data_IF_338036632141
#
_entry.id   IF_338036632141
#
_cell.length_a   1.000
_cell.length_b   1.000
_cell.length_c   1.000
_cell.angle_alpha   90.00
_cell.angle_beta   90.00
_cell.angle_gamma   90.00
#
_symmetry.space_group_name_H-M   'P 1'
#
loop_
_entity.id
_entity.type
_entity.pdbx_description
1 polymer ?
#
# COMPACT_ATOMS: atom_id res chain seq x y z
N UNK A 1 3.37 -32.60 -69.20
CA UNK A 1 4.12 -33.48 -68.66
C UNK A 1 5.24 -32.07 -67.63
N UNK A 2 4.98 -32.23 -66.24
CA UNK A 2 5.50 -32.05 -64.95
C UNK A 2 4.31 -31.31 -63.64
N UNK A 3 4.55 -32.35 -62.86
CA UNK A 3 3.58 -32.03 -61.92
C UNK A 3 4.17 -30.77 -60.80
N UNK A 4 3.31 -30.20 -60.26
CA UNK A 4 3.66 -29.95 -58.94
C UNK A 4 2.30 -29.06 -58.51
N UNK A 5 1.43 -29.69 -58.01
CA UNK A 5 0.30 -29.62 -57.36
C UNK A 5 1.04 -29.42 -55.74
N UNK A 6 0.59 -28.33 -55.28
CA UNK A 6 0.47 -27.44 -53.81
C UNK A 6 -0.67 -28.47 -53.23
N UNK A 7 0.11 -29.29 -52.06
CA UNK A 7 -1.03 -29.46 -51.02
C UNK A 7 -1.24 -29.11 -49.68
N UNK A 8 -1.77 -28.52 -49.26
CA UNK A 8 -1.76 -27.76 -48.24
C UNK A 8 -2.40 -29.16 -47.35
N UNK A 9 -0.96 -29.55 -46.22
CA UNK A 9 -1.19 -30.65 -45.42
C UNK A 9 -2.07 -30.24 -44.59
N UNK A 10 -3.36 -30.61 -44.29
CA UNK A 10 -4.08 -31.09 -43.38
C UNK A 10 -3.25 -32.25 -42.39
N UNK A 11 -2.77 -32.10 -41.52
CA UNK A 11 -2.67 -33.36 -40.59
C UNK A 11 -2.64 -32.55 -38.97
N UNK A 12 -3.63 -33.09 -38.41
CA UNK A 12 -4.46 -33.10 -36.96
C UNK A 12 -3.46 -33.43 -36.79
N UNK A 13 -2.73 -33.11 -35.33
CA UNK A 13 -2.12 -34.12 -33.98
C UNK A 13 -2.41 -32.77 -33.25
N UNK A 14 -2.99 -33.39 -32.18
CA UNK A 14 -3.32 -32.88 -31.40
C UNK A 14 -1.67 -33.67 -30.21
N UNK A 15 -0.72 -33.06 -30.00
CA UNK A 15 0.01 -33.06 -29.03
C UNK A 15 0.79 -31.75 -28.21
N UNK A 16 -0.39 -31.71 -26.89
CA UNK A 16 0.28 -31.18 -25.82
C UNK A 16 1.78 -30.13 -25.53
N UNK A 17 1.39 -29.37 -25.49
CA UNK A 17 2.28 -28.31 -24.61
C UNK A 17 2.91 -28.91 -23.10
N UNK A 18 3.78 -29.26 -23.00
CA UNK A 18 4.61 -30.27 -21.97
C UNK A 18 4.13 -28.93 -20.57
N UNK A 19 2.75 -29.71 -20.25
CA UNK A 19 2.94 -28.67 -19.19
C UNK A 19 3.46 -29.31 -17.50
N UNK A 20 3.60 -28.23 -16.61
CA UNK A 20 4.03 -28.75 -15.58
C UNK A 20 3.29 -29.78 -14.52
N UNK A 21 3.66 -30.13 -13.96
CA UNK A 21 3.46 -31.00 -12.69
C UNK A 21 2.52 -31.77 -12.44
N UNK A 22 2.57 -33.39 -12.65
CA UNK A 22 1.69 -34.58 -12.49
C UNK A 22 2.36 -34.61 -11.16
N UNK A 23 1.96 -35.10 -9.74
CA UNK A 23 2.32 -35.72 -8.23
C UNK A 23 1.93 -36.88 -8.09
N UNK A 24 1.11 -37.71 -8.77
CA UNK A 24 0.97 -38.78 -8.92
C UNK A 24 1.20 -40.00 -10.10
N UNK A 25 1.90 -39.79 -10.86
CA UNK A 25 2.43 -40.63 -12.13
C UNK A 25 4.25 -41.01 -11.39
N UNK A 26 4.70 -41.57 -10.67
CA UNK A 26 5.94 -41.61 -10.47
C UNK A 26 6.36 -42.95 -11.03
N UNK A 27 6.94 -42.78 -12.05
CA UNK A 27 7.86 -44.04 -12.97
C UNK A 27 8.94 -45.05 -12.01
N UNK A 28 7.94 -46.46 -11.20
CA UNK A 28 8.77 -46.77 -10.80
C UNK A 28 9.68 -47.72 -11.36
N UNK A 29 11.14 -47.66 -10.86
CA UNK A 29 12.48 -47.96 -11.33
C UNK A 29 13.05 -47.13 -12.71
N UNK A 30 13.22 -46.21 -12.80
CA UNK A 30 14.55 -45.46 -13.57
C UNK A 30 15.55 -45.28 -12.51
N UNK A 31 16.98 -46.22 -12.94
CA UNK A 31 17.99 -46.03 -11.87
C UNK A 31 18.35 -44.55 -12.38
N UNK A 32 18.08 -43.65 -11.09
CA UNK A 32 18.90 -42.11 -10.88
C UNK A 32 20.33 -42.67 -11.10
N UNK A 33 21.00 -43.07 -12.10
CA UNK A 33 22.63 -43.04 -12.39
C UNK A 33 23.06 -42.04 -12.99
N UNK A 34 22.84 -40.91 -12.34
CA UNK A 34 23.38 -39.69 -13.65
C UNK A 34 23.57 -38.56 -12.64
N UNK A 35 22.90 -38.83 -11.22
CA UNK A 35 22.60 -37.70 -10.02
C UNK A 35 23.93 -38.29 -9.52
N UNK A 36 25.03 -36.94 -9.24
CA UNK A 36 26.35 -37.13 -8.71
C UNK A 36 27.56 -37.64 -10.18
N UNK A 37 27.45 -37.26 -11.50
CA UNK A 37 28.02 -37.22 -12.54
C UNK A 37 28.99 -36.32 -12.75
N UNK A 38 28.17 -35.22 -11.79
CA UNK A 38 29.08 -33.82 -12.26
C UNK A 38 28.12 -32.62 -13.55
N UNK A 39 26.72 -32.87 -13.87
CA UNK A 39 26.97 -32.47 -15.02
C UNK A 39 24.68 -32.55 -14.77
N UNK A 40 24.23 -31.52 -15.09
CA UNK A 40 23.04 -31.38 -15.28
C UNK A 40 22.41 -32.01 -16.18
N UNK A 41 21.40 -33.03 -16.34
CA UNK A 41 20.88 -33.49 -17.55
C UNK A 41 19.40 -33.34 -17.43
N UNK A 42 18.48 -32.09 -17.74
CA UNK A 42 17.17 -32.02 -17.58
C UNK A 42 16.25 -32.90 -18.30
N UNK A 43 16.71 -33.02 -19.76
CA UNK A 43 16.27 -34.09 -20.73
C UNK A 43 15.53 -35.41 -20.48
N UNK A 44 16.20 -35.89 -18.69
CA UNK A 44 16.59 -37.03 -18.10
C UNK A 44 16.00 -37.31 -16.93
N UNK A 45 15.72 -36.19 -16.50
CA UNK A 45 14.43 -35.42 -15.10
C UNK A 45 15.59 -35.25 -13.68
N UNK A 46 17.04 -34.72 -14.06
CA UNK A 46 18.14 -34.58 -13.07
C UNK A 46 18.08 -32.74 -12.95
N UNK A 47 17.37 -32.29 -12.57
CA UNK A 47 17.24 -30.99 -12.15
C UNK A 47 18.70 -29.66 -11.36
N UNK A 48 19.49 -31.07 -10.79
CA UNK A 48 20.49 -30.30 -10.04
C UNK A 48 21.69 -31.81 -9.48
N UNK A 49 23.03 -31.49 -9.93
CA UNK A 49 23.74 -32.45 -9.34
C UNK A 49 25.34 -31.81 -8.63
N UNK A 50 24.85 -31.74 -7.11
CA UNK A 50 25.38 -31.82 -5.90
C UNK A 50 25.47 -30.15 -5.56
N UNK A 51 26.74 -29.34 -5.87
CA UNK A 51 26.53 -27.68 -6.09
C UNK A 51 26.25 -27.38 -7.39
N UNK A 52 25.83 -28.40 -8.67
CA UNK A 52 25.60 -27.67 -10.06
C UNK A 52 24.23 -27.54 -10.06
N UNK A 53 23.65 -26.40 -9.88
CA UNK A 53 22.46 -26.19 -9.47
C UNK A 53 21.95 -25.35 -10.95
N UNK A 54 22.77 -25.59 -12.06
CA UNK A 54 22.12 -25.33 -13.74
C UNK A 54 22.07 -23.87 -13.65
N UNK A 55 22.25 -23.11 -13.26
CA UNK A 55 22.15 -21.31 -12.77
C UNK A 55 21.37 -20.96 -12.25
N UNK A 56 20.35 -22.33 -11.73
CA UNK A 56 19.01 -21.99 -10.94
C UNK A 56 19.18 -21.07 -9.60
N UNK A 57 18.46 -20.30 -8.84
CA UNK A 57 18.49 -19.58 -7.64
C UNK A 57 17.00 -20.11 -7.33
N UNK A 58 16.70 -19.61 -5.86
CA UNK A 58 15.57 -19.79 -5.37
C UNK A 58 14.29 -18.52 -5.95
N UNK A 59 15.18 -17.28 -6.20
CA UNK A 59 14.43 -16.04 -7.25
C UNK A 59 14.52 -16.70 -8.68
N UNK A 60 14.91 -17.63 -9.49
CA UNK A 60 14.37 -17.94 -10.69
C UNK A 60 13.57 -18.95 -10.41
N UNK A 61 13.44 -19.59 -10.05
CA UNK A 61 12.53 -21.01 -9.62
C UNK A 61 10.66 -20.38 -8.76
N UNK A 62 11.32 -18.78 -8.61
CA UNK A 62 9.66 -18.23 -8.35
C UNK A 62 9.74 -17.93 -6.47
N UNK A 63 10.69 -18.04 -5.98
CA UNK A 63 10.83 -18.34 -4.33
C UNK A 63 11.38 -16.50 -4.21
N UNK A 64 11.17 -16.37 -3.02
CA UNK A 64 11.15 -14.85 -2.54
C UNK A 64 12.55 -14.88 -1.53
N UNK A 65 13.08 -15.91 -0.89
CA UNK A 65 13.90 -15.87 -0.34
C UNK A 65 15.58 -15.64 -1.03
N UNK A 66 15.63 -14.70 -1.72
CA UNK A 66 16.62 -14.68 -2.48
C UNK A 66 18.07 -14.81 -1.90
N UNK A 67 18.10 -14.34 -0.77
CA UNK A 67 19.36 -15.23 -0.13
C UNK A 67 19.27 -16.92 0.76
N UNK A 68 18.24 -17.47 0.37
CA UNK A 68 17.80 -18.90 0.02
C UNK A 68 18.91 -19.72 -0.30
N UNK A 69 19.39 -20.79 0.40
CA UNK A 69 20.17 -21.82 -0.44
C UNK A 69 19.49 -22.88 -0.93
N UNK A 70 19.39 -22.60 -2.48
CA UNK A 70 18.89 -23.41 -3.01
C UNK A 70 19.58 -24.94 -3.56
N UNK A 71 19.63 -25.93 -2.71
CA UNK A 71 20.36 -27.23 -2.62
C UNK A 71 19.78 -28.38 -3.26
N UNK A 72 20.79 -29.20 -3.55
CA UNK A 72 20.36 -30.59 -4.09
C UNK A 72 20.29 -31.81 -3.61
N UNK A 73 19.42 -32.30 -3.65
CA UNK A 73 19.20 -33.70 -2.51
C UNK A 73 19.75 -35.32 -3.17
N UNK A 74 20.19 -36.00 -2.91
CA UNK A 74 20.48 -36.91 -3.42
C UNK A 74 19.72 -37.99 -4.35
N UNK A 75 18.03 -37.80 -4.82
CA UNK A 75 17.59 -37.76 -5.29
C UNK A 75 17.43 -37.12 -7.05
N UNK A 76 18.67 -35.91 -6.86
CA UNK A 76 18.96 -35.14 -8.10
C UNK A 76 17.58 -34.15 -8.16
N UNK A 77 16.62 -33.77 -7.22
CA UNK A 77 15.79 -33.02 -6.64
C UNK A 77 16.54 -31.14 -5.80
N UNK A 78 15.67 -30.45 -6.65
CA UNK A 78 15.91 -29.17 -5.60
C UNK A 78 15.29 -29.14 -4.63
N UNK A 79 16.02 -29.18 -3.84
CA UNK A 79 15.28 -28.53 -1.92
C UNK A 79 15.56 -27.58 -1.82
N UNK A 80 14.11 -26.85 -2.18
CA UNK A 80 13.43 -25.32 -1.61
C UNK A 80 13.47 -24.78 -0.63
N UNK A 81 13.78 -25.78 0.81
CA UNK A 81 12.94 -25.63 1.90
C UNK A 81 13.84 -24.09 2.54
N UNK A 82 14.85 -23.89 2.07
CA UNK A 82 15.46 -22.48 2.26
C UNK A 82 15.14 -21.66 1.21
N UNK A 83 14.49 -21.49 0.43
CA UNK A 83 13.71 -20.75 -0.77
C UNK A 83 12.37 -19.86 -0.21
N UNK A 84 11.98 -20.10 0.73
CA UNK A 84 10.88 -19.62 1.23
C UNK A 84 9.17 -19.83 0.85
N UNK A 85 8.44 -20.12 0.33
CA UNK A 85 7.15 -19.70 -0.27
C UNK A 85 6.59 -19.29 -1.60
N UNK A 86 6.63 -19.47 -1.83
CA UNK A 86 5.50 -19.19 -3.65
C UNK A 86 4.22 -17.99 -3.65
N UNK A 87 5.07 -16.85 -3.93
CA UNK A 87 3.91 -15.73 -4.36
C UNK A 87 3.17 -16.19 -5.10
N UNK A 88 1.73 -15.92 -5.04
CA UNK A 88 0.56 -16.61 -5.95
C UNK A 88 0.40 -18.13 -5.97
N UNK A 89 0.23 -18.64 -4.76
CA UNK A 89 -0.07 -20.30 -4.29
C UNK A 89 -1.25 -20.43 -3.78
N UNK A 90 -1.56 -19.10 -3.30
CA UNK A 90 -3.53 -18.90 -2.86
C UNK A 90 -3.13 -19.38 -1.10
N UNK A 91 -1.89 -19.31 -0.80
CA UNK A 91 -1.82 -19.46 0.61
C UNK A 91 -0.67 -18.00 1.05
N UNK A 92 -1.09 -17.28 1.84
CA UNK A 92 -0.22 -16.54 2.88
C UNK A 92 1.14 -17.12 4.03
N UNK A 93 2.00 -17.12 3.28
CA UNK A 93 3.21 -17.70 4.26
C UNK A 93 4.30 -16.94 5.34
N UNK A 94 3.35 -16.51 6.29
CA UNK A 94 4.33 -15.52 7.41
C UNK A 94 5.26 -15.93 7.75
N UNK A 95 5.66 -17.21 8.25
CA UNK A 95 6.68 -17.65 8.83
C UNK A 95 8.16 -17.37 7.58
N UNK A 96 7.73 -17.78 6.23
CA UNK A 96 8.49 -17.49 5.30
C UNK A 96 8.79 -15.69 4.83
N UNK A 97 7.91 -15.06 5.25
CA UNK A 97 7.85 -13.80 4.73
C UNK A 97 7.54 -12.88 4.16
N UNK A 98 6.28 -13.84 3.72
CA UNK A 98 5.02 -13.44 3.25
C UNK A 98 4.13 -12.74 3.76
N UNK A 99 3.58 -11.48 3.25
CA UNK A 99 2.30 -10.63 4.56
C UNK A 99 1.28 -11.07 3.57
N UNK A 100 0.63 -11.36 2.84
CA UNK A 100 -0.52 -11.82 1.61
C UNK A 100 -0.09 -12.94 0.43
N UNK A 101 -1.32 -13.57 0.04
CA UNK A 101 -1.16 -13.86 -1.29
C UNK A 101 -2.86 -13.71 -1.72
N UNK A 102 -2.44 -13.05 -2.61
CA UNK A 102 -3.84 -12.99 -3.90
C UNK A 102 -5.11 -12.08 -2.86
N UNK A 103 -5.99 -13.27 -2.13
CA UNK A 103 -7.28 -12.88 -1.68
C UNK A 103 -6.82 -13.28 -0.02
N UNK A 104 -5.51 -14.14 0.30
CA UNK A 104 -5.53 -14.96 1.49
C UNK A 104 -4.29 -13.76 2.75
N UNK A 105 -5.29 -12.91 3.17
CA UNK A 105 -4.27 -11.69 4.18
C UNK A 105 -3.84 -12.34 5.11
N UNK A 106 -3.57 -13.79 5.30
CA UNK A 106 -3.03 -14.46 6.64
C UNK A 106 -3.69 -13.71 7.76
N UNK A 107 -4.88 -13.28 7.25
CA UNK A 107 -6.17 -13.16 8.39
C UNK A 107 -6.12 -11.24 9.19
N UNK A 108 -5.53 -10.39 8.59
CA UNK A 108 -4.86 -8.93 8.09
C UNK A 108 -6.49 -8.47 7.68
N UNK A 109 -7.29 -7.17 8.20
CA UNK A 109 -7.73 -6.69 7.64
C UNK A 109 -7.39 -5.21 8.11
N UNK A 110 -7.54 -4.17 6.90
CA UNK A 110 -7.43 -2.61 7.27
C UNK A 110 -7.79 -2.32 8.97
N UNK A 111 -9.00 -2.83 9.42
CA UNK A 111 -9.60 -2.67 10.92
C UNK A 111 -8.42 -3.31 12.15
N UNK A 112 -7.61 -4.45 11.51
CA UNK A 112 -6.47 -5.56 12.09
C UNK A 112 -5.49 -4.55 12.47
N UNK A 113 -5.33 -3.46 11.56
CA UNK A 113 -3.70 -2.96 11.39
C UNK A 113 -4.14 -1.75 11.69
N UNK A 114 -5.50 -1.23 12.51
CA UNK A 114 -5.63 0.19 12.40
C UNK A 114 -5.51 1.14 11.53
N UNK A 115 -6.03 0.60 10.63
CA UNK A 115 -6.18 1.31 9.26
C UNK A 115 -7.79 1.77 8.86
N UNK A 116 -8.25 1.72 9.68
CA UNK A 116 -10.00 2.23 9.66
C UNK A 116 -10.51 0.72 8.65
N UNK A 117 -11.52 0.82 7.77
CA UNK A 117 -12.05 -0.29 7.20
C UNK A 117 -11.26 -0.33 5.67
N UNK A 118 -12.17 -0.52 4.77
CA UNK A 118 -11.82 -0.82 3.26
C UNK A 118 -11.06 -2.26 3.32
N UNK A 119 -10.60 -1.91 2.07
CA UNK A 119 -10.13 -3.25 1.00
C UNK A 119 -8.24 -3.79 1.17
N UNK A 120 -7.87 -4.08 1.69
CA UNK A 120 -6.74 -4.66 1.28
C UNK A 120 -6.46 -5.14 -0.18
N UNK A 121 -5.29 -5.39 -0.64
CA UNK A 121 -4.82 -5.91 -1.70
C UNK A 121 -3.42 -6.40 -1.28
N UNK A 122 -3.08 -7.52 -2.50
CA UNK A 122 -1.68 -8.18 -1.70
C UNK A 122 -0.83 -7.47 -3.32
N UNK A 123 -0.02 -6.92 -3.02
CA UNK A 123 1.10 -6.72 -4.54
C UNK A 123 1.28 -7.91 -5.08
N UNK A 124 2.29 -7.95 -6.34
CA UNK A 124 2.58 -8.96 -7.19
C UNK A 124 3.97 -8.98 -6.28
N UNK A 125 4.31 -8.48 -5.25
CA UNK A 125 5.67 -8.92 -4.32
C UNK A 125 5.46 -10.04 -2.92
N UNK A 126 3.62 -9.69 -3.02
CA UNK A 126 2.98 -10.36 -1.75
C UNK A 126 3.40 -9.34 -0.38
N UNK A 127 3.33 -8.37 -0.79
CA UNK A 127 3.14 -7.54 0.44
C UNK A 127 2.08 -6.47 0.24
N UNK A 128 1.39 -6.44 2.01
CA UNK A 128 0.01 -5.46 1.87
C UNK A 128 0.16 -4.33 0.92
N UNK A 129 -0.58 -3.78 0.56
CA UNK A 129 -0.84 -2.48 -0.17
C UNK A 129 -1.98 -2.12 0.86
N UNK A 130 -1.57 -0.96 1.24
CA UNK A 130 -2.91 -0.39 2.13
C UNK A 130 -3.50 1.41 1.43
N UNK A 131 -2.94 1.18 0.48
CA UNK A 131 -3.82 2.34 -0.79
C UNK A 131 -4.80 2.71 -0.34
N UNK A 132 -5.90 1.48 -0.26
CA UNK A 132 -7.49 1.14 -0.37
C UNK A 132 -8.05 0.92 0.88
N UNK A 133 -7.11 1.17 2.21
CA UNK A 133 -7.77 1.31 3.79
C UNK A 133 -8.20 2.20 3.29
N UNK A 134 -9.53 2.41 3.65
CA UNK A 134 -10.10 3.94 4.27
C UNK A 134 -10.43 4.09 5.47
N UNK A 135 -10.07 4.94 5.24
CA UNK A 135 -9.96 5.64 7.17
C UNK A 135 -8.62 6.02 8.02
N UNK A 136 -7.32 6.37 7.03
CA UNK A 136 -6.28 6.78 7.77
C UNK A 136 -6.36 8.23 7.48
N UNK A 137 -6.75 8.76 8.35
CA UNK A 137 -6.90 10.82 8.76
C UNK A 137 -5.72 11.09 7.87
N UNK A 138 -5.56 12.08 6.44
CA UNK A 138 -4.52 12.95 6.22
C UNK A 138 -4.02 12.09 4.81
N UNK A 139 -4.84 11.10 4.43
CA UNK A 139 -4.58 10.61 3.05
C UNK A 139 -5.22 11.66 1.38
N UNK A 140 -5.88 12.68 2.36
CA UNK A 140 -6.29 13.79 0.79
C UNK A 140 -8.07 13.60 0.43
N UNK A 141 -8.83 12.63 0.97
CA UNK A 141 -9.97 11.61 0.58
C UNK A 141 -10.52 11.62 1.98
N UNK A 142 -11.47 12.68 2.01
CA UNK A 142 -12.54 12.33 3.03
C UNK A 142 -14.07 11.13 2.81
N UNK A 143 -13.38 10.54 3.80
CA UNK A 143 -14.17 9.49 3.64
C UNK A 143 -15.61 9.40 4.36
N UNK A 144 -16.97 7.80 4.62
CA UNK A 144 -18.14 8.62 5.07
C UNK A 144 -17.48 8.38 6.66
N UNK A 145 -16.67 8.00 7.24
CA UNK A 145 -16.03 7.83 8.83
C UNK A 145 -15.54 9.37 8.76
N UNK A 146 -15.16 10.23 8.14
CA UNK A 146 -14.46 11.68 8.20
C UNK A 146 -15.49 13.22 8.17
N UNK A 147 -15.27 13.80 8.90
CA UNK A 147 -15.70 14.71 8.78
C UNK A 147 -14.70 15.76 8.30
N UNK A 148 -13.56 15.92 7.70
CA UNK A 148 -13.01 16.67 7.08
C UNK A 148 -11.60 15.58 6.34
N UNK A 149 -10.92 15.53 5.71
CA UNK A 149 -9.48 15.22 5.45
C UNK A 149 -8.77 16.35 4.70
N UNK A 150 -7.82 17.04 5.01
CA UNK A 150 -7.17 18.05 4.37
C UNK A 150 -5.52 17.67 4.06
N UNK A 151 -5.56 16.31 3.91
CA UNK A 151 -3.86 15.48 3.88
C UNK A 151 -2.84 15.28 4.27
N UNK A 152 -3.12 16.24 5.71
CA UNK A 152 -2.36 15.29 6.98
C UNK A 152 -3.24 15.66 8.11
N UNK A 153 -2.73 15.04 9.26
CA UNK A 153 -2.19 14.88 10.56
C UNK A 153 -1.86 16.05 11.44
N UNK A 154 -1.20 17.43 11.14
CA UNK A 154 -1.24 18.48 11.72
C UNK A 154 -2.45 18.87 12.02
N UNK A 155 -2.24 19.78 13.38
CA UNK A 155 -3.55 20.44 14.06
C UNK A 155 -3.16 21.95 14.05
N UNK A 156 -4.08 22.36 14.14
CA UNK A 156 -4.38 23.59 13.59
C UNK A 156 -4.60 24.17 12.01
N UNK A 157 -4.55 23.47 11.49
CA UNK A 157 -4.85 24.16 10.00
C UNK A 157 -6.24 23.06 9.38
N UNK A 158 -7.52 22.99 10.85
CA UNK A 158 -8.49 23.08 10.21
C UNK A 158 -9.14 21.64 10.45
N UNK A 159 -8.39 20.52 9.93
CA UNK A 159 -8.51 19.32 10.15
C UNK A 159 -7.88 18.66 11.19
N UNK A 160 -8.62 18.38 12.05
CA UNK A 160 -7.83 17.16 13.08
C UNK A 160 -6.74 16.23 13.01
N UNK A 161 -6.08 15.75 13.46
CA UNK A 161 -5.35 14.05 13.69
C UNK A 161 -6.26 12.83 13.67
N UNK A 162 -7.40 13.07 13.78
CA UNK A 162 -9.06 12.15 13.65
C UNK A 162 -9.55 12.54 12.71
N UNK A 163 -9.22 13.28 11.80
CA UNK A 163 -10.38 13.69 10.65
C UNK A 163 -11.90 14.29 11.40
N UNK A 164 -11.31 15.48 12.71
CA UNK A 164 -12.54 15.75 12.65
C UNK A 164 -12.00 17.14 12.37
N UNK A 165 -13.35 17.87 11.90
CA UNK A 165 -13.05 19.69 11.86
C UNK A 165 -12.35 20.06 13.23
N UNK A 166 -11.82 20.98 13.36
CA UNK A 166 -11.49 21.90 14.36
C UNK A 166 -12.59 22.89 14.76
N UNK A 167 -12.32 22.84 16.22
CA UNK A 167 -13.41 24.14 16.89
C UNK A 167 -13.00 25.51 15.93
N UNK A 168 -14.25 26.31 15.11
CA UNK A 168 -13.98 27.33 14.74
C UNK A 168 -13.31 27.36 13.23
N UNK A 169 -12.82 25.76 12.69
CA UNK A 169 -12.80 26.24 11.07
C UNK A 169 -14.10 25.66 10.70
N UNK A 170 -14.09 25.50 9.61
CA UNK A 170 -15.03 25.33 8.18
C UNK A 170 -13.87 24.60 7.12
N UNK A 171 -14.23 22.81 7.17
CA UNK A 171 -13.59 22.95 5.71
C UNK A 171 -14.90 22.49 4.32
N UNK A 172 -14.34 23.03 3.41
CA UNK A 172 -14.68 22.66 2.23
C UNK A 172 -14.55 21.38 1.24
N UNK A 173 -15.81 20.70 1.08
CA UNK A 173 -15.77 19.46 0.32
C UNK A 173 -15.74 19.72 -0.87
N UNK A 174 -15.60 20.33 -1.41
CA UNK A 174 -15.65 20.65 -3.04
C UNK A 174 -14.28 19.92 -3.49
N UNK A 175 -13.33 19.94 -3.24
CA UNK A 175 -12.26 19.59 -3.43
C UNK A 175 -11.23 18.29 -2.37
N UNK A 176 -10.80 17.06 -2.71
CA UNK A 176 -9.80 16.79 -1.78
C UNK A 176 -8.09 16.79 -2.42
N UNK A 177 -7.43 17.13 -1.39
CA UNK A 177 -7.95 17.05 0.05
C UNK A 177 -9.11 18.40 0.68
N UNK A 178 -9.46 18.31 1.50
CA UNK A 178 -10.06 19.35 1.85
C UNK A 178 -9.72 21.05 2.05
N UNK A 179 -10.10 21.74 1.66
CA UNK A 179 -9.59 22.98 1.99
C UNK A 179 -10.16 23.59 3.46
N UNK A 180 -9.64 23.84 4.76
CA UNK A 180 -10.17 24.72 5.92
C UNK A 180 -9.88 26.04 5.74
N UNK A 181 -10.83 26.45 6.83
CA UNK A 181 -10.38 28.20 6.76
C UNK A 181 -10.87 28.36 8.05
N UNK A 182 -10.90 29.92 8.99
CA UNK A 182 -11.77 30.25 9.75
C UNK A 182 -12.55 31.48 9.33
N UNK A 183 -14.13 31.63 10.09
CA UNK A 183 -15.00 32.64 9.48
C UNK A 183 -15.03 33.27 10.21
N UNK A 184 -15.15 34.51 10.01
CA UNK A 184 -15.02 35.91 10.77
C UNK A 184 -16.32 35.72 11.22
N UNK A 185 -16.80 36.27 12.24
CA UNK A 185 -17.95 36.35 13.25
C UNK A 185 -18.51 35.26 13.73
N UNK A 186 -17.89 34.24 14.17
CA UNK A 186 -18.07 33.12 14.54
C UNK A 186 -17.98 33.41 16.09
N UNK A 187 -17.69 34.24 16.66
CA UNK A 187 -16.98 34.54 18.27
C UNK A 187 -16.14 34.17 18.87
N UNK A 188 -14.90 33.34 18.01
CA UNK A 188 -13.73 32.82 18.28
C UNK A 188 -12.46 33.65 17.97
N UNK A 189 -11.58 33.87 18.27
CA UNK A 189 -10.40 34.80 17.37
C UNK A 189 -9.52 33.45 17.51
N UNK A 190 -9.30 32.79 15.90
CA UNK A 190 -8.08 31.47 16.02
C UNK A 190 -7.36 31.78 14.73
N UNK A 191 -6.03 31.40 15.11
CA UNK A 191 -5.05 31.37 14.01
C UNK A 191 -4.56 33.13 13.59
N UNK A 192 -5.18 32.73 12.16
CA UNK A 192 -4.97 34.77 11.47
C UNK A 192 -5.79 35.59 12.05
N UNK A 193 -7.05 35.49 12.70
CA UNK A 193 -7.67 36.45 13.40
C UNK A 193 -7.03 37.45 14.46
N UNK A 194 -7.56 38.28 14.24
CA UNK A 194 -6.73 39.26 15.81
C UNK A 194 -7.85 39.22 16.67
N UNK A 195 -8.84 39.35 15.99
CA UNK A 195 -10.14 39.09 17.10
C UNK A 195 -11.51 38.69 16.32
N UNK A 196 -12.73 38.14 16.91
CA UNK A 196 -13.69 37.91 16.21
C UNK A 196 -14.78 38.78 17.50
N UNK A 197 -15.27 39.70 16.85
CA UNK A 197 -16.82 40.14 17.86
C UNK A 197 -16.47 40.41 19.10
N UNK A 198 -17.04 39.97 19.94
CA UNK A 198 -16.29 40.32 21.53
C UNK A 198 -15.28 39.71 21.65
N UNK A 199 -14.47 38.70 20.81
CA UNK A 199 -13.42 37.41 21.51
C UNK A 199 -11.64 38.97 21.26
N UNK A 200 -11.56 39.50 21.62
CA UNK A 200 -10.75 40.45 21.39
C UNK A 200 -9.09 39.80 21.60
N UNK A 201 -9.00 38.74 21.87
CA UNK A 201 -7.73 37.93 22.84
C UNK A 201 -7.51 38.87 23.68
N UNK A 202 -8.03 39.43 24.71
CA UNK A 202 -7.99 40.08 25.69
C UNK A 202 -6.64 41.60 25.50
N UNK A 203 -7.13 42.27 24.35
CA UNK A 203 -6.17 43.02 23.80
C UNK A 203 -7.34 44.23 24.04
N UNK A 204 -6.94 45.87 24.25
CA UNK A 204 -7.61 47.03 24.83
C UNK A 204 -6.70 47.64 23.88
N UNK A 205 -7.82 49.23 23.90
CA UNK A 205 -7.01 50.09 23.35
C UNK A 205 -5.54 50.52 23.95
N UNK A 206 -5.64 50.37 25.48
CA UNK A 206 -4.32 50.77 26.16
C UNK A 206 -3.12 49.29 25.93
N UNK A 207 -3.62 48.38 25.59
CA UNK A 207 -2.21 47.68 25.36
C UNK A 207 -1.68 47.77 24.06
N UNK A 208 -2.88 47.88 22.37
CA UNK A 208 -2.57 48.30 21.34
C UNK A 208 -1.59 50.15 21.20
N UNK A 209 -1.41 50.77 22.83
CA UNK A 209 -0.61 52.06 22.85
C UNK A 209 -1.79 53.29 22.62
N UNK A 210 -3.13 53.20 22.59
CA UNK A 210 -3.84 54.09 22.99
C UNK A 210 -3.97 54.54 24.39
N UNK A 211 -4.35 56.25 24.58
CA UNK A 211 -4.40 56.43 26.28
C UNK A 211 -5.98 55.69 27.16
N UNK A 212 -6.36 55.38 26.17
CA UNK A 212 -7.75 54.42 26.78
C UNK A 212 -8.97 54.54 25.21
N UNK A 213 -9.98 54.08 25.67
CA UNK A 213 -10.98 53.88 24.74
C UNK A 213 -11.96 52.64 24.68
N UNK A 214 -12.76 52.20 23.54
CA UNK A 214 -13.26 51.40 23.44
C UNK A 214 -12.69 50.26 22.25
N UNK A 215 -11.89 49.13 22.37
CA UNK A 215 -11.32 48.68 20.88
C UNK A 215 -12.72 47.64 20.66
N UNK A 216 -12.98 47.76 19.12
CA UNK A 216 -14.11 46.66 18.60
C UNK A 216 -12.98 45.70 17.68
N UNK A 217 -13.81 44.92 16.98
CA UNK A 217 -13.89 43.72 15.93
C UNK A 217 -13.72 44.28 14.88
N UNK A 218 -13.37 44.28 13.28
CA UNK A 218 -13.80 44.31 12.16
C UNK A 218 -14.92 43.07 11.87
N UNK A 219 -16.18 43.17 11.74
CA UNK A 219 -17.32 42.27 11.07
C UNK A 219 -16.84 41.20 10.05
N UNK A 220 -15.87 41.87 9.27
CA UNK A 220 -15.58 40.88 7.85
C UNK A 220 -14.08 40.84 7.76
N UNK A 221 -13.18 41.53 8.35
CA UNK A 221 -12.00 41.05 7.81
C UNK A 221 -11.56 40.58 9.45
N UNK A 222 -11.65 40.53 10.85
CA UNK A 222 -11.21 40.19 12.03
C UNK A 222 -10.20 40.62 12.51
N UNK A 223 -10.19 42.12 11.95
CA UNK A 223 -8.54 42.82 12.42
C UNK A 223 -9.29 44.08 13.45
N UNK A 224 -8.01 44.28 14.61
CA UNK A 224 -8.94 45.13 15.27
C UNK A 224 -9.08 46.82 14.86
N UNK A 225 -10.13 47.52 15.41
CA UNK A 225 -10.91 48.43 14.61
C UNK A 225 -10.57 49.30 15.96
N UNK A 226 -9.79 50.14 15.52
CA UNK A 226 -9.55 51.52 16.69
C UNK A 226 -9.65 52.47 16.14
N UNK A 227 -10.85 52.88 15.98
CA UNK A 227 -11.52 54.23 15.58
C UNK A 227 -12.17 54.51 16.84
N UNK A 228 -12.68 53.95 17.62
CA UNK A 228 -13.12 54.33 19.36
C UNK A 228 -12.41 54.26 20.37
N UNK A 229 -10.86 54.12 20.25
CA UNK A 229 -9.20 54.35 20.56
C UNK A 229 -9.11 56.02 20.92
N UNK A 230 -8.57 56.45 22.06
CA UNK A 230 -8.38 57.71 22.80
C UNK A 230 -6.69 57.47 22.37
N UNK A 231 -6.66 59.26 21.40
CA UNK A 231 -4.90 59.35 21.20
C UNK A 231 -4.34 60.05 22.60
#
# INVERSE_FOLDING_TARGET
MSHFRFIFSFLLWFSLLPGCHDPENKPENKPVSFCGDGRVDWERGEWCDGEAMGGDTCLSLGFYNASGTLSCMHDCWYDVSDCGGTCGDGVASPEHGEECDIEDFAGATCESLDRGGGVLRCSDSCKLQLDLCEGRCGNGMREESEECDDGNVEAGDGCGPDCAVEEGWYCGYTYQPNTCWTDCGDGLAIEEEECDGDDLRGQTCESLGFSGGTLDCTFFTCEYMTRDCIQ
#
